data_IF_470286175607
#
_entry.id   IF_470286175607
#
_cell.length_a   1.000
_cell.length_b   1.000
_cell.length_c   1.000
_cell.angle_alpha   90.00
_cell.angle_beta   90.00
_cell.angle_gamma   90.00
#
_symmetry.space_group_name_H-M   'P 1'
#
loop_
_entity.id
_entity.type
_entity.pdbx_description
1 polymer ?
#
# COMPACT_ATOMS: atom_id res chain seq x y z
N UNK A 1 -3.12 92.16 -58.27
CA UNK A 1 -2.66 91.60 -59.17
C UNK A 1 -2.10 89.97 -59.01
N UNK A 2 -2.23 89.50 -60.37
CA UNK A 2 -1.70 87.89 -60.67
C UNK A 2 -1.79 86.64 -59.18
N UNK A 3 -2.51 85.48 -59.58
CA UNK A 3 -2.79 84.86 -60.43
C UNK A 3 -2.14 83.23 -60.24
N UNK A 4 -2.85 82.26 -61.03
CA UNK A 4 -2.63 80.41 -61.24
C UNK A 4 -3.26 80.04 -60.50
N UNK A 5 -3.94 79.15 -60.66
CA UNK A 5 -3.63 77.24 -60.88
C UNK A 5 -4.04 76.45 -59.75
N UNK A 6 -5.41 75.95 -60.42
CA UNK A 6 -5.48 74.71 -60.57
C UNK A 6 -4.97 73.46 -60.12
N UNK A 7 -5.81 72.60 -59.20
CA UNK A 7 -6.26 71.35 -59.25
C UNK A 7 -6.59 70.61 -58.51
N UNK A 8 -7.79 69.37 -58.58
CA UNK A 8 -9.37 68.68 -58.19
C UNK A 8 -8.06 67.79 -57.89
N UNK A 9 -8.92 66.86 -56.76
CA UNK A 9 -9.14 65.72 -56.58
C UNK A 9 -8.05 64.72 -55.26
N UNK A 10 -8.24 64.36 -54.70
CA UNK A 10 -8.31 63.01 -53.71
C UNK A 10 -8.70 63.07 -52.34
N UNK A 11 -10.12 62.42 -51.91
CA UNK A 11 -10.54 61.29 -51.85
C UNK A 11 -9.81 60.53 -50.72
N UNK A 12 -10.28 60.10 -49.39
CA UNK A 12 -10.51 58.97 -48.36
C UNK A 12 -9.23 59.40 -47.30
N UNK A 13 -9.69 59.50 -45.89
CA UNK A 13 -10.15 58.77 -44.77
C UNK A 13 -8.68 58.11 -44.24
N UNK A 14 -8.60 58.47 -42.51
CA UNK A 14 -8.49 58.39 -41.41
C UNK A 14 -7.51 57.07 -41.35
N UNK A 15 -6.42 57.17 -41.12
CA UNK A 15 -5.39 56.65 -40.46
C UNK A 15 -6.02 55.94 -39.04
N UNK A 16 -6.47 54.67 -39.06
CA UNK A 16 -6.38 53.91 -37.49
C UNK A 16 -5.36 52.71 -37.63
N UNK A 17 -4.29 52.65 -36.89
CA UNK A 17 -3.16 51.79 -36.76
C UNK A 17 -4.43 51.10 -35.57
N UNK A 18 -4.45 49.53 -35.67
CA UNK A 18 -4.91 48.40 -35.75
C UNK A 18 -3.35 47.97 -34.57
N UNK A 19 -3.15 48.24 -33.35
CA UNK A 19 -2.71 47.91 -32.38
C UNK A 19 -3.02 46.43 -32.29
N UNK A 20 -2.39 45.47 -33.22
CA UNK A 20 -2.67 43.85 -32.71
C UNK A 20 -1.85 43.62 -31.41
N UNK A 21 -3.51 43.43 -30.50
CA UNK A 21 -3.28 42.69 -29.02
C UNK A 21 -2.95 41.69 -29.17
N UNK A 22 -1.65 40.82 -28.94
CA UNK A 22 -2.28 39.42 -29.31
C UNK A 22 -2.53 39.00 -27.66
N UNK A 23 -3.97 38.43 -28.14
CA UNK A 23 -4.78 38.13 -26.42
C UNK A 23 -3.97 36.82 -26.35
N UNK A 24 -3.56 36.53 -25.24
CA UNK A 24 -2.81 35.38 -24.46
C UNK A 24 -4.40 34.64 -24.39
N UNK A 25 -4.82 33.63 -25.20
CA UNK A 25 -6.02 32.56 -24.55
C UNK A 25 -5.22 32.33 -23.12
N UNK A 26 -6.03 32.42 -22.17
CA UNK A 26 -5.77 31.67 -21.00
C UNK A 26 -7.07 30.49 -21.20
N UNK A 27 -5.88 29.38 -21.68
CA UNK A 27 -6.84 27.77 -21.81
C UNK A 27 -7.63 27.96 -20.35
N UNK A 28 -8.81 27.93 -19.99
CA UNK A 28 -9.38 27.22 -18.69
C UNK A 28 -8.59 25.75 -18.28
N UNK A 29 -7.49 26.67 -17.30
CA UNK A 29 -7.08 24.89 -16.31
C UNK A 29 -8.11 24.24 -16.13
N UNK A 30 -7.54 23.09 -16.91
CA UNK A 30 -8.81 21.99 -16.90
C UNK A 30 -8.38 21.23 -15.45
N UNK A 31 -9.87 20.98 -15.29
CA UNK A 31 -10.02 20.17 -13.57
C UNK A 31 -8.72 19.39 -13.46
N UNK A 32 -7.63 19.29 -12.79
CA UNK A 32 -7.16 18.39 -12.40
C UNK A 32 -7.97 16.86 -11.62
N UNK A 33 -7.35 16.23 -12.72
CA UNK A 33 -7.63 14.68 -12.89
C UNK A 33 -7.55 13.86 -11.21
N UNK A 34 -8.73 13.29 -10.73
CA UNK A 34 -8.99 12.81 -9.54
C UNK A 34 -7.72 11.77 -9.50
N UNK A 35 -7.43 11.58 -8.07
CA UNK A 35 -6.18 10.60 -8.18
C UNK A 35 -6.37 9.56 -7.65
N UNK A 36 -8.19 9.18 -7.69
CA UNK A 36 -8.47 7.88 -7.27
C UNK A 36 -8.64 7.15 -8.53
N UNK A 37 -8.80 7.88 -9.95
CA UNK A 37 -9.14 7.61 -10.99
C UNK A 37 -7.46 7.16 -11.44
N UNK A 38 -6.47 7.71 -11.47
CA UNK A 38 -5.23 7.81 -11.89
C UNK A 38 -4.76 6.52 -10.73
N UNK A 39 -4.78 6.30 -9.82
CA UNK A 39 -4.09 5.83 -9.15
C UNK A 39 -4.99 4.04 -9.85
N UNK A 40 -6.16 3.98 -9.38
CA UNK A 40 -7.30 2.81 -9.59
C UNK A 40 -7.15 2.55 -11.33
N UNK A 41 -6.26 3.27 -12.35
CA UNK A 41 -6.30 2.87 -13.48
C UNK A 41 -4.73 2.28 -13.90
N UNK A 42 -3.86 2.02 -12.61
CA UNK A 42 -2.74 1.17 -12.59
C UNK A 42 -2.80 -0.18 -12.66
N UNK A 43 -2.26 -1.13 -13.57
CA UNK A 43 -2.49 -2.80 -13.23
C UNK A 43 -1.17 -3.09 -12.97
N UNK A 44 -0.04 -2.67 -12.62
CA UNK A 44 1.15 -2.87 -12.10
C UNK A 44 1.79 -2.17 -11.09
N UNK A 45 2.65 -2.37 -10.23
CA UNK A 45 3.42 -1.83 -9.53
C UNK A 45 4.21 -0.59 -9.78
N UNK A 46 4.55 0.34 -9.45
CA UNK A 46 6.38 1.24 -9.92
C UNK A 46 7.15 0.28 -9.52
N UNK A 47 8.44 -0.24 -10.48
CA UNK A 47 9.26 -0.63 -10.15
C UNK A 47 10.26 0.15 -10.11
N UNK A 48 10.27 0.14 -8.82
CA UNK A 48 11.43 1.62 -8.02
C UNK A 48 11.59 0.56 -6.72
N UNK A 49 12.48 1.40 -5.53
CA UNK A 49 12.52 0.58 -4.76
C UNK A 49 11.38 0.74 -3.74
N UNK A 50 11.23 0.11 -2.75
CA UNK A 50 10.01 -0.13 -1.80
C UNK A 50 10.19 1.21 -0.94
N UNK A 51 9.31 2.25 -1.00
CA UNK A 51 8.56 3.22 0.01
C UNK A 51 7.50 3.77 -0.23
N UNK A 52 6.90 3.98 1.62
CA UNK A 52 5.38 4.42 1.70
C UNK A 52 5.36 5.92 2.07
N UNK A 53 4.44 6.93 1.54
CA UNK A 53 4.54 8.25 1.38
C UNK A 53 3.41 8.70 1.61
N UNK A 54 3.30 9.68 2.86
CA UNK A 54 1.99 10.31 3.25
C UNK A 54 1.43 9.29 4.38
N UNK A 55 0.37 9.83 4.83
CA UNK A 55 -0.24 8.88 5.16
C UNK A 55 -1.56 8.12 4.92
N UNK A 56 -1.57 6.67 5.86
CA UNK A 56 -2.36 5.53 5.79
C UNK A 56 -3.46 5.91 4.97
N UNK A 57 -4.01 7.31 4.54
CA UNK A 57 -5.49 7.67 4.19
C UNK A 57 -5.09 8.80 2.94
N UNK A 58 -3.93 9.39 2.75
CA UNK A 58 -3.31 10.23 1.92
C UNK A 58 -2.02 9.99 1.75
N UNK A 59 -1.80 9.31 0.63
CA UNK A 59 -0.49 9.06 0.51
C UNK A 59 -0.46 8.29 -1.15
N UNK A 60 0.81 7.19 -1.24
CA UNK A 60 0.97 6.24 -1.94
C UNK A 60 2.01 5.53 -1.74
N UNK A 61 2.39 4.09 -2.68
CA UNK A 61 3.52 3.51 -2.21
C UNK A 61 3.99 2.75 -3.67
N UNK A 62 5.65 2.68 -3.28
CA UNK A 62 6.46 2.39 -4.30
C UNK A 62 6.94 1.16 -4.38
N UNK A 63 7.64 0.21 -5.25
CA UNK A 63 8.47 -0.82 -4.94
C UNK A 63 7.12 -2.02 -4.29
N UNK A 64 6.16 -1.92 -4.37
CA UNK A 64 5.25 -2.68 -4.40
C UNK A 64 5.44 -4.35 -4.78
N UNK A 65 5.10 -4.96 -3.92
CA UNK A 65 4.73 -7.00 -4.28
C UNK A 65 3.47 -7.02 -3.80
N UNK A 66 2.60 -8.05 -4.92
CA UNK A 66 1.86 -8.58 -4.78
C UNK A 66 1.88 -9.96 -3.99
N UNK A 67 0.96 -10.38 -3.06
CA UNK A 67 0.71 -11.54 -1.99
C UNK A 67 -0.15 -12.47 -3.65
N UNK A 68 0.56 -13.61 -3.23
CA UNK A 68 0.00 -14.56 -4.61
C UNK A 68 -1.74 -14.85 -3.82
N UNK A 69 -2.11 -14.72 -5.15
CA UNK A 69 -3.82 -15.19 -4.83
C UNK A 69 -4.01 -16.75 -4.11
N UNK A 70 -3.23 -17.74 -4.27
CA UNK A 70 -3.28 -18.89 -3.15
C UNK A 70 -2.05 -18.76 -3.21
N UNK A 71 -1.65 -19.22 -1.35
CA UNK A 71 -0.81 -19.44 -0.39
C UNK A 71 -1.03 -21.08 0.22
N UNK A 72 -0.23 -21.67 0.81
CA UNK A 72 -0.67 -23.36 1.13
C UNK A 72 -1.83 -22.73 2.47
N UNK A 73 -1.41 -21.64 3.34
CA UNK A 73 -2.45 -21.10 4.39
C UNK A 73 -3.18 -19.78 4.34
N UNK A 74 -3.63 -19.60 2.96
CA UNK A 74 -4.38 -18.10 2.21
C UNK A 74 -4.96 -18.40 0.81
N UNK A 75 -6.07 -17.70 0.91
CA UNK A 75 -6.80 -17.34 -0.65
C UNK A 75 -7.00 -16.08 -0.59
N UNK A 76 -6.67 -15.32 -1.23
CA UNK A 76 -7.10 -14.45 -2.06
C UNK A 76 -8.44 -13.34 -2.29
N UNK A 77 -9.24 -12.75 -2.04
CA UNK A 77 -11.07 -12.48 -2.35
C UNK A 77 -11.09 -11.73 -3.27
N UNK A 78 -11.79 -11.05 -3.71
CA UNK A 78 -12.30 -10.11 -4.75
C UNK A 78 -11.04 -9.55 -5.58
N UNK A 79 -10.25 -10.98 -6.77
CA UNK A 79 -9.56 -10.41 -7.25
C UNK A 79 -9.48 -9.74 -8.69
N UNK A 80 -10.79 -9.53 -8.94
CA UNK A 80 -11.24 -8.86 -10.09
C UNK A 80 -10.83 -6.83 -9.45
N UNK A 81 -10.38 -6.96 -8.17
CA UNK A 81 -10.69 -5.43 -7.52
C UNK A 81 -8.55 -4.46 -7.99
N UNK A 82 -7.88 -6.22 -8.52
CA UNK A 82 -6.45 -5.98 -8.26
C UNK A 82 -5.59 -4.95 -6.34
N UNK A 83 -6.17 -5.46 -5.78
CA UNK A 83 -6.26 -5.07 -4.39
C UNK A 83 -5.11 -5.53 -3.38
N UNK A 84 -4.35 -6.89 -3.69
CA UNK A 84 -3.72 -7.77 -2.99
C UNK A 84 -2.16 -6.94 -3.24
N UNK A 85 -2.20 -6.01 -3.46
CA UNK A 85 -0.91 -5.28 -2.97
C UNK A 85 0.06 -4.56 -1.94
N UNK A 86 1.27 -4.95 -1.83
CA UNK A 86 1.68 -3.44 -0.06
C UNK A 86 2.79 -3.73 -0.25
N UNK A 87 3.49 -2.78 0.49
CA UNK A 87 4.71 -3.06 1.28
C UNK A 87 5.55 -4.12 1.41
N UNK A 88 6.66 -4.36 1.02
CA UNK A 88 7.23 -5.85 1.33
C UNK A 88 7.21 -6.49 2.75
N UNK A 89 7.20 -5.74 3.11
CA UNK A 89 6.72 -5.63 5.12
C UNK A 89 5.51 -6.26 5.41
N UNK A 90 4.52 -5.81 4.60
CA UNK A 90 3.42 -6.03 4.97
C UNK A 90 2.73 -7.22 4.38
N UNK A 91 3.16 -7.55 3.15
CA UNK A 91 3.25 -8.95 2.67
C UNK A 91 3.58 -10.06 3.82
N UNK A 92 4.91 -10.17 3.70
CA UNK A 92 6.22 -10.71 4.84
C UNK A 92 5.38 -11.28 6.16
N UNK A 93 4.17 -10.02 6.66
CA UNK A 93 3.69 -10.36 7.87
C UNK A 93 2.32 -10.94 7.46
N UNK A 94 1.63 -10.69 6.16
CA UNK A 94 0.41 -11.21 5.94
C UNK A 94 0.67 -12.90 5.83
N UNK A 95 2.02 -13.38 5.16
CA UNK A 95 2.57 -14.71 4.82
C UNK A 95 2.25 -15.41 6.01
N UNK A 96 3.30 -14.82 7.29
CA UNK A 96 3.65 -15.16 8.41
C UNK A 96 2.46 -15.31 9.27
N UNK A 97 1.54 -14.54 9.44
CA UNK A 97 0.25 -14.71 9.91
C UNK A 97 -0.83 -15.72 9.27
N UNK A 98 -0.55 -15.68 8.31
CA UNK A 98 -1.20 -17.04 7.57
C UNK A 98 -0.54 -18.00 8.49
N UNK A 99 0.39 -18.78 8.01
CA UNK A 99 1.12 -20.02 8.67
C UNK A 99 0.59 -20.00 10.65
N UNK A 100 0.93 -18.82 11.22
CA UNK A 100 0.93 -18.96 12.76
C UNK A 100 -0.51 -18.76 13.02
N UNK A 101 -1.23 -18.39 11.91
CA UNK A 101 -2.61 -18.88 12.36
C UNK A 101 -2.77 -20.03 12.11
N UNK A 102 -2.71 -20.40 11.57
CA UNK A 102 -2.40 -22.51 11.37
C UNK A 102 -2.39 -23.18 12.20
N UNK A 103 -0.76 -22.73 12.66
CA UNK A 103 -0.47 -23.09 14.22
C UNK A 103 -0.97 -22.94 15.76
N UNK A 104 -1.70 -21.83 15.43
CA UNK A 104 -3.23 -21.61 16.43
C UNK A 104 -4.18 -21.96 16.47
N UNK A 105 -4.38 -23.25 15.11
CA UNK A 105 -6.02 -23.50 15.21
C UNK A 105 -6.98 -23.05 14.19
N UNK A 106 -6.75 -21.85 13.31
CA UNK A 106 -7.43 -21.03 12.62
C UNK A 106 -6.93 -21.80 11.70
N UNK A 107 -8.11 -22.04 10.29
CA UNK A 107 -8.11 -23.09 9.43
C UNK A 107 -6.85 -22.42 7.78
N UNK A 108 -7.09 -21.23 7.84
CA UNK A 108 -6.17 -19.98 7.31
C UNK A 108 -7.36 -19.02 6.63
N UNK A 109 -6.47 -18.50 6.31
CA UNK A 109 -6.39 -16.75 6.07
C UNK A 109 -7.31 -16.74 4.77
N UNK A 110 -8.78 -16.17 4.56
CA UNK A 110 -9.36 -15.19 3.44
C UNK A 110 -8.69 -13.70 3.90
N UNK A 111 -8.08 -13.72 2.83
CA UNK A 111 -7.70 -12.08 2.42
C UNK A 111 -8.38 -10.94 1.59
N UNK A 112 -8.59 -9.99 2.61
CA UNK A 112 -9.56 -8.71 1.77
C UNK A 112 -8.67 -7.78 1.10
N UNK A 113 -8.84 -6.53 1.04
CA UNK A 113 -7.97 -5.81 0.21
C UNK A 113 -6.67 -5.08 1.05
N UNK A 114 -5.72 -5.20 0.37
CA UNK A 114 -4.69 -4.65 0.78
C UNK A 114 -4.00 -3.33 0.57
N UNK A 115 -3.38 -2.84 -0.75
CA UNK A 115 -4.04 -1.74 -1.54
C UNK A 115 -4.02 -1.97 -3.03
N UNK A 116 -3.68 -0.80 -3.88
CA UNK A 116 -3.75 -0.80 -5.23
C UNK A 116 -2.37 -0.92 -5.60
N UNK A 117 -2.17 -1.22 -6.90
CA UNK A 117 -0.99 -1.65 -7.02
C UNK A 117 0.10 -0.50 -6.73
N UNK A 118 -0.10 0.72 -7.01
CA UNK A 118 0.53 1.86 -6.46
C UNK A 118 0.38 2.77 -5.58
N UNK A 119 -0.81 2.03 -4.67
CA UNK A 119 -1.84 2.71 -3.74
C UNK A 119 -2.46 3.76 -4.08
N UNK A 120 -2.39 4.62 -3.12
CA UNK A 120 -3.14 6.21 -3.56
C UNK A 120 -4.53 5.83 -2.98
N UNK A 121 -5.83 7.00 -3.22
CA UNK A 121 -6.74 7.05 -3.14
C UNK A 121 -7.58 6.04 -3.81
N UNK A 122 -8.29 4.64 -3.10
CA UNK A 122 -9.44 3.82 -3.62
C UNK A 122 -10.41 4.19 -4.59
N UNK A 123 -10.69 3.31 -5.61
CA UNK A 123 -12.10 3.94 -6.39
C UNK A 123 -13.15 3.57 -5.48
N UNK A 124 -13.00 2.62 -4.89
CA UNK A 124 -14.29 1.97 -3.55
C UNK A 124 -13.95 2.00 -2.22
N UNK A 125 -14.48 1.97 -1.36
CA UNK A 125 -14.50 1.18 -0.19
C UNK A 125 -13.75 1.77 0.80
N UNK A 126 -12.21 1.39 0.90
CA UNK A 126 -11.39 1.85 2.29
C UNK A 126 -10.91 3.12 2.05
N UNK A 127 -11.37 3.93 3.23
CA UNK A 127 -10.54 5.15 2.88
C UNK A 127 -9.01 5.93 3.18
N UNK A 128 -8.29 4.34 3.88
CA UNK A 128 -7.06 4.40 3.79
C UNK A 128 -6.40 3.17 2.71
N UNK A 129 -5.48 2.53 3.16
CA UNK A 129 -5.36 1.33 2.25
C UNK A 129 -4.25 2.34 1.24
N UNK A 130 -3.47 3.64 1.32
CA UNK A 130 -3.36 3.93 0.28
C UNK A 130 -1.30 3.74 -0.08
N UNK A 131 -1.10 3.23 1.51
CA UNK A 131 0.44 3.17 1.48
C UNK A 131 1.00 1.70 1.85
N UNK A 132 0.09 0.68 1.48
CA UNK A 132 0.96 -0.09 0.98
C UNK A 132 1.27 -1.22 2.95
N UNK A 133 0.32 -0.55 3.75
CA UNK A 133 0.67 -1.00 5.46
C UNK A 133 -0.25 -1.24 5.80
N UNK A 134 -1.26 -1.22 5.47
CA UNK A 134 -3.20 -2.05 5.64
C UNK A 134 -3.05 -3.38 5.08
N UNK A 135 -3.92 -4.08 5.18
CA UNK A 135 -4.82 -4.91 5.42
C UNK A 135 -6.16 -5.64 6.01
N UNK A 136 -6.72 -5.90 5.17
CA UNK A 136 -8.79 -6.66 5.55
C UNK A 136 -8.18 -8.25 5.66
N UNK A 137 -8.77 -8.79 7.01
CA UNK A 137 -8.29 -10.23 6.50
C UNK A 137 -9.92 -10.91 7.23
N UNK A 138 -10.57 -11.30 6.25
CA UNK A 138 -11.79 -11.76 6.54
C UNK A 138 -11.83 -12.56 8.17
N UNK A 139 -13.29 -12.45 8.94
CA UNK A 139 -13.03 -13.27 10.36
C UNK A 139 -14.16 -14.36 10.05
N UNK A 140 -14.50 -15.00 8.51
CA UNK A 140 -14.96 -16.23 8.00
C UNK A 140 -13.72 -17.20 7.70
N UNK A 141 -14.00 -18.25 8.60
CA UNK A 141 -12.79 -19.14 8.48
C UNK A 141 -12.86 -19.30 6.87
N UNK A 142 -11.21 -19.81 6.40
CA UNK A 142 -10.78 -20.35 5.06
C UNK A 142 -11.68 -21.59 4.46
N UNK A 143 -11.62 -22.35 4.23
CA UNK A 143 -12.67 -23.71 3.25
C UNK A 143 -11.14 -24.53 3.45
N UNK A 144 -11.52 -25.95 3.59
CA UNK A 144 -10.38 -26.71 3.40
C UNK A 144 -9.87 -27.19 1.61
N UNK A 145 -10.88 -26.30 0.90
CA UNK A 145 -10.80 -26.27 -0.19
C UNK A 145 -10.34 -25.05 -0.92
N UNK A 146 -9.75 -25.03 -2.08
CA UNK A 146 -9.48 -24.03 -2.86
C UNK A 146 -11.07 -23.64 -3.82
N UNK A 147 -11.08 -22.51 -3.21
CA UNK A 147 -12.32 -21.29 -3.95
C UNK A 147 -12.16 -21.22 -5.19
N UNK A 148 -12.87 -21.30 -5.79
CA UNK A 148 -12.90 -20.81 -7.94
C UNK A 148 -13.00 -19.61 -7.57
N UNK A 149 -12.36 -18.57 -8.88
CA UNK A 149 -12.20 -17.07 -9.06
C UNK A 149 -13.99 -16.73 -8.62
N UNK A 150 -14.64 -17.30 -9.35
CA UNK A 150 -16.14 -16.82 -9.41
C UNK A 150 -16.99 -16.77 -7.72
N UNK A 151 -16.27 -17.81 -7.26
CA UNK A 151 -16.78 -17.77 -5.51
C UNK A 151 -15.65 -16.81 -5.03
N UNK A 152 -14.46 -16.30 -5.16
CA UNK A 152 -13.91 -15.22 -4.45
C UNK A 152 -14.36 -14.04 -4.90
N UNK A 153 -15.58 -13.38 -6.12
CA UNK A 153 -16.13 -12.10 -5.95
C UNK A 153 -17.45 -12.39 -5.07
N UNK A 154 -17.91 -13.69 -5.35
CA UNK A 154 -19.74 -13.24 -4.91
C UNK A 154 -19.63 -14.14 -3.81
N UNK A 155 -18.64 -14.72 -2.86
CA UNK A 155 -18.73 -15.28 -1.51
C UNK A 155 -19.32 -13.84 -0.47
N UNK A 156 -19.99 -13.93 0.40
CA UNK A 156 -20.07 -13.28 1.52
C UNK A 156 -19.51 -13.94 2.44
N UNK A 157 -18.52 -12.74 2.79
CA UNK A 157 -18.01 -12.61 4.42
C UNK A 157 -19.09 -12.79 5.89
N UNK A 158 -18.94 -13.12 6.49
CA UNK A 158 -19.52 -13.56 7.77
C UNK A 158 -19.84 -12.72 8.83
N UNK A 159 -20.96 -11.94 9.28
CA UNK A 159 -20.72 -10.87 9.69
C UNK A 159 -21.13 -11.78 11.57
N UNK A 160 -19.87 -11.52 12.30
CA UNK A 160 -19.84 -12.16 13.64
C UNK A 160 -20.58 -11.29 14.52
N UNK A 161 -21.08 -10.00 14.25
CA UNK A 161 -22.25 -9.24 14.81
C UNK A 161 -23.88 -9.82 15.04
N UNK A 162 -24.68 -9.75 15.54
CA UNK A 162 -25.72 -9.79 15.56
C UNK A 162 -26.52 -8.75 14.99
N UNK A 163 -27.63 -9.26 14.07
CA UNK A 163 -28.42 -8.25 12.80
C UNK A 163 -29.01 -7.57 14.51
N UNK A 164 -28.50 -6.05 13.33
CA UNK A 164 -29.13 -5.03 14.06
C UNK A 164 -28.78 -4.52 15.32
N UNK A 165 -27.89 -5.27 16.13
CA UNK A 165 -27.82 -5.36 17.62
C UNK A 165 -25.90 -4.59 17.80
N UNK A 166 -25.22 -4.54 18.31
CA UNK A 166 -23.67 -4.36 18.57
C UNK A 166 -22.91 -5.44 19.34
N UNK A 167 -23.42 -6.72 19.33
CA UNK A 167 -23.05 -7.60 20.26
C UNK A 167 -22.65 -8.36 19.02
N UNK A 168 -21.70 -9.37 19.58
CA UNK A 168 -21.20 -10.66 19.08
C UNK A 168 -22.19 -11.81 19.00
N UNK A 169 -21.91 -12.42 17.95
CA UNK A 169 -22.91 -13.83 17.53
C UNK A 169 -22.51 -14.73 18.56
N UNK A 170 -22.89 -15.29 19.59
CA UNK A 170 -22.07 -16.28 19.85
C UNK A 170 -22.19 -17.82 19.31
N UNK A 171 -23.15 -17.35 18.67
CA UNK A 171 -23.04 -19.49 17.50
C UNK A 171 -22.24 -19.47 16.53
N UNK A 172 -21.44 -17.93 16.15
CA UNK A 172 -20.30 -17.72 15.37
C UNK A 172 -18.68 -18.19 15.42
N UNK A 173 -18.98 -16.95 17.29
CA UNK A 173 -17.94 -16.74 17.51
C UNK A 173 -17.06 -17.72 18.03
N UNK A 174 -15.41 -18.48 17.98
CA UNK A 174 -15.21 -19.37 18.90
C UNK A 174 -13.71 -18.85 19.40
N UNK A 175 -13.21 -19.58 20.08
CA UNK A 175 -12.33 -18.95 20.84
C UNK A 175 -10.95 -18.96 19.90
N UNK A 176 -11.08 -19.55 18.55
CA UNK A 176 -10.53 -19.43 17.61
C UNK A 176 -9.68 -18.24 17.34
N UNK A 177 -11.48 -17.11 16.92
CA UNK A 177 -11.46 -15.97 16.48
C UNK A 177 -10.83 -14.78 17.13
N UNK A 178 -10.73 -15.01 18.79
CA UNK A 178 -9.87 -14.26 19.78
C UNK A 178 -8.05 -14.77 19.48
N UNK A 179 -7.71 -16.06 19.38
CA UNK A 179 -6.59 -16.68 18.79
C UNK A 179 -6.05 -15.82 18.06
N UNK A 180 -7.00 -15.64 16.74
CA UNK A 180 -6.47 -14.90 15.40
C UNK A 180 -6.38 -14.12 15.30
N UNK A 181 -6.99 -12.60 16.63
CA UNK A 181 -6.39 -11.08 16.82
C UNK A 181 -6.02 -11.26 17.75
N UNK A 182 -5.36 -12.06 18.20
CA UNK A 182 -3.91 -12.27 19.76
C UNK A 182 -2.50 -12.44 18.84
N UNK A 183 -3.00 -13.26 17.79
CA UNK A 183 -1.61 -13.59 17.06
C UNK A 183 -1.47 -12.29 16.23
N UNK A 184 -2.13 -11.77 15.09
CA UNK A 184 -1.79 -10.55 14.65
C UNK A 184 -1.87 -9.36 15.74
N UNK A 185 -2.30 -9.39 17.16
CA UNK A 185 -1.73 -8.02 18.11
C UNK A 185 -0.57 -8.54 18.44
N UNK A 186 0.13 -9.37 18.34
CA UNK A 186 1.42 -10.17 18.77
C UNK A 186 2.84 -9.61 17.82
N UNK A 187 2.84 -9.55 16.94
CA UNK A 187 3.89 -9.01 16.10
C UNK A 187 3.92 -7.30 16.49
N UNK A 188 5.18 -7.23 16.77
CA UNK A 188 6.08 -5.67 16.99
C UNK A 188 5.90 -4.59 15.31
N UNK A 189 5.72 -5.16 14.36
CA UNK A 189 5.21 -4.06 13.65
C UNK A 189 3.78 -3.39 13.62
N UNK A 190 2.91 -4.43 14.00
CA UNK A 190 1.69 -3.84 14.02
C UNK A 190 0.83 -3.03 15.24
N UNK A 191 0.77 -1.86 14.28
CA UNK A 191 0.17 -1.02 15.45
C UNK A 191 -0.91 -1.10 15.84
N UNK A 192 -1.94 -1.43 15.30
CA UNK A 192 -3.63 -1.36 15.33
C UNK A 192 -4.09 -2.45 14.67
N UNK A 193 -5.41 -3.02 15.15
CA UNK A 193 -6.00 -3.94 14.33
C UNK A 193 -7.52 -3.00 14.82
N UNK A 194 -8.34 -2.75 13.66
CA UNK A 194 -9.23 -2.66 13.67
C UNK A 194 -10.91 -3.43 13.66
N UNK A 195 -11.41 -2.98 14.44
CA UNK A 195 -12.62 -4.38 14.57
C UNK A 195 -14.01 -3.24 14.88
N UNK A 196 -14.81 -3.96 14.92
CA UNK A 196 -16.36 -3.69 14.97
C UNK A 196 -16.16 -3.96 16.69
N UNK A 197 -17.15 -2.42 16.82
CA UNK A 197 -16.67 -2.50 18.68
C UNK A 197 -17.33 -3.47 19.49
N UNK A 198 -18.39 -4.24 18.71
CA UNK A 198 -18.91 -5.62 19.69
C UNK A 198 -18.12 -6.60 19.96
N UNK A 199 -17.14 -6.84 18.47
CA UNK A 199 -15.53 -8.04 18.74
C UNK A 199 -14.86 -7.10 19.89
N UNK A 200 -14.51 -5.83 20.25
CA UNK A 200 -13.77 -5.22 21.14
C UNK A 200 -14.43 -5.69 22.71
N UNK A 201 -15.43 -5.38 22.41
CA UNK A 201 -15.95 -5.65 23.85
C UNK A 201 -15.96 -6.75 24.39
N UNK A 202 -16.45 -7.75 23.38
CA UNK A 202 -16.28 -9.46 23.89
C UNK A 202 -15.31 -9.83 23.92
N UNK A 203 -14.08 -9.80 23.71
CA UNK A 203 -12.55 -9.40 24.05
C UNK A 203 -12.34 -8.77 25.36
N UNK A 204 -12.60 -7.92 25.75
CA UNK A 204 -12.66 -6.86 26.93
C UNK A 204 -13.41 -8.11 28.10
N UNK A 205 -14.39 -8.61 27.80
CA UNK A 205 -15.26 -9.57 28.66
C UNK A 205 -14.70 -10.67 28.59
N UNK A 206 -14.07 -11.20 27.97
CA UNK A 206 -13.69 -12.90 28.04
C UNK A 206 -12.43 -13.14 28.07
N UNK A 207 -11.17 -12.11 27.55
CA UNK A 207 -9.43 -12.62 27.57
C UNK A 207 -9.32 -12.43 28.89
N UNK A 208 -8.80 -13.42 29.34
CA UNK A 208 -7.97 -13.17 31.49
C UNK A 208 -6.55 -13.31 30.80
N UNK A 209 -5.98 -12.96 31.92
CA UNK A 209 -4.75 -13.24 32.24
C UNK A 209 -3.44 -12.51 31.50
N UNK A 210 -2.24 -12.50 30.45
CA UNK A 210 -2.76 -11.48 29.60
C UNK A 210 -3.48 -10.75 28.72
N UNK A 211 -3.60 -9.34 28.78
CA UNK A 211 -4.05 -8.70 27.92
C UNK A 211 -3.79 -6.86 27.53
N UNK A 212 -2.48 -7.39 27.68
CA UNK A 212 -1.47 -5.95 26.87
C UNK A 212 -1.77 -5.95 25.53
N UNK A 213 -2.15 -7.06 24.45
CA UNK A 213 -2.13 -6.97 23.43
C UNK A 213 -3.80 -6.68 22.78
N UNK A 214 -4.32 -6.14 23.77
CA UNK A 214 -6.20 -5.42 23.27
C UNK A 214 -5.67 -4.54 23.31
N UNK A 215 -4.58 -3.39 23.71
CA UNK A 215 -3.96 -2.08 23.76
C UNK A 215 -4.23 -2.25 22.14
N UNK A 216 -3.60 -3.05 20.92
CA UNK A 216 -3.79 -2.68 19.77
C UNK A 216 -5.19 -2.99 18.88
N UNK A 217 -6.10 -3.95 19.38
CA UNK A 217 -7.46 -3.84 18.88
C UNK A 217 -8.51 -2.67 19.18
N UNK A 218 -8.55 -1.55 17.88
CA UNK A 218 -9.09 -0.37 18.39
C UNK A 218 -10.47 -0.68 17.72
N UNK A 219 -11.67 -0.37 18.39
CA UNK A 219 -13.15 0.01 17.86
C UNK A 219 -12.86 0.93 16.68
N UNK A 220 -13.51 0.21 15.90
CA UNK A 220 -13.93 1.19 14.49
C UNK A 220 -15.46 0.96 13.82
N UNK A 221 -16.25 2.22 12.79
CA UNK A 221 -17.25 1.39 12.44
C UNK A 221 -17.29 0.56 11.38
N UNK A 222 -18.45 -0.63 11.10
CA UNK A 222 -18.28 -1.77 10.42
C UNK A 222 -16.92 -2.89 11.29
N UNK A 223 -16.23 -3.37 10.18
CA UNK A 223 -15.38 -4.59 10.69
C UNK A 223 -16.04 -5.46 11.28
N UNK A 224 -17.10 -5.60 11.02
CA UNK A 224 -17.94 -6.85 11.73
C UNK A 224 -17.81 -8.10 11.02
N UNK A 225 -17.72 -8.26 9.74
CA UNK A 225 -16.69 -9.40 9.35
C UNK A 225 -15.76 -9.71 8.85
N UNK A 226 -14.57 -8.64 8.73
CA UNK A 226 -13.15 -8.23 8.79
C UNK A 226 -12.66 -7.68 10.17
N UNK A 227 -11.16 -8.44 9.98
CA UNK A 227 -10.51 -7.31 10.80
C UNK A 227 -9.61 -6.33 9.96
N UNK A 228 -8.89 -4.79 10.50
CA UNK A 228 -8.00 -4.29 9.10
C UNK A 228 -6.63 -4.55 10.28
N UNK A 229 -5.58 -4.58 9.66
CA UNK A 229 -4.48 -5.03 10.37
C UNK A 229 -3.71 -3.72 9.41
N UNK A 230 -3.07 -2.78 10.62
CA UNK A 230 -2.28 -1.95 10.30
C UNK A 230 -0.68 -2.00 11.04
N UNK A 231 0.54 -1.90 9.95
CA UNK A 231 1.42 -1.95 10.45
C UNK A 231 2.45 -0.52 10.37
N UNK A 232 3.17 0.10 10.89
CA UNK A 232 4.05 1.02 11.45
C UNK A 232 4.68 1.57 9.89
N UNK A 233 5.25 2.59 9.96
CA UNK A 233 6.15 3.15 9.02
C UNK A 233 7.30 2.40 8.93
N UNK A 234 7.48 1.99 7.67
CA UNK A 234 9.14 1.04 7.53
C UNK A 234 10.42 1.74 6.93
N UNK A 235 11.78 1.06 7.41
CA UNK A 235 12.57 1.24 6.59
C UNK A 235 12.69 1.83 5.43
N UNK A 236 13.54 3.15 4.78
CA UNK A 236 13.57 3.58 3.46
C UNK A 236 12.53 4.26 2.98
N UNK A 237 11.35 4.63 4.06
CA UNK A 237 10.44 5.57 3.61
C UNK A 237 10.30 6.72 4.53
N UNK A 238 10.95 7.87 4.00
CA UNK A 238 11.36 9.03 4.56
C UNK A 238 10.30 10.06 4.50
N UNK A 239 9.19 9.90 4.11
CA UNK A 239 8.03 10.62 3.41
C UNK A 239 6.95 10.03 4.28
N UNK A 240 7.00 8.57 5.03
CA UNK A 240 5.84 8.03 5.34
C UNK A 240 5.33 8.50 6.97
N UNK A 241 4.22 9.03 7.29
CA UNK A 241 3.56 9.80 8.51
C UNK A 241 3.03 8.86 8.90
N UNK A 242 3.73 8.38 10.63
CA UNK A 242 3.30 7.79 11.78
C UNK A 242 1.62 8.16 12.27
N UNK A 243 0.75 7.49 12.50
CA UNK A 243 -0.24 7.87 13.50
C UNK A 243 0.23 7.71 15.13
N UNK A 244 -0.52 8.85 15.89
CA UNK A 244 -0.63 8.92 16.98
C UNK A 244 -0.20 7.55 17.76
N UNK A 245 0.51 7.47 19.06
CA UNK A 245 0.60 6.52 19.78
C UNK A 245 -0.68 5.87 20.23
N UNK A 246 -0.96 4.49 20.22
CA UNK A 246 -2.31 3.55 21.16
C UNK A 246 -1.94 4.50 22.20
N UNK A 247 -3.14 5.13 22.86
CA UNK A 247 -3.20 4.99 24.07
C UNK A 247 -3.17 4.20 24.95
N UNK A 248 -2.72 4.24 26.47
CA UNK A 248 -1.86 3.47 27.61
C UNK A 248 -3.20 2.97 28.14
N UNK A 249 -3.26 1.16 28.95
CA UNK A 249 -4.31 0.68 28.98
C UNK A 249 -4.79 -0.48 27.76
N UNK A 250 -5.80 -1.16 28.13
CA UNK A 250 -6.21 -2.24 27.16
C UNK A 250 -7.22 -2.05 26.08
N UNK A 251 -7.81 -0.14 26.31
CA UNK A 251 -9.09 0.20 26.38
C UNK A 251 -10.38 -0.83 26.32
N UNK A 252 -10.11 -1.15 27.79
CA UNK A 252 -11.93 -1.68 27.95
C UNK A 252 -12.62 -0.58 28.87
N UNK A 253 -12.47 0.72 28.74
CA UNK A 253 -12.90 1.56 30.05
C UNK A 253 -13.68 2.13 29.11
N UNK A 254 -13.99 3.57 29.79
CA UNK A 254 -14.88 4.45 28.84
C UNK A 254 -14.48 5.04 27.83
N UNK A 255 -13.29 5.24 27.19
CA UNK A 255 -13.26 4.77 25.58
C UNK A 255 -13.93 3.93 24.91
N UNK A 256 -14.16 2.85 25.51
CA UNK A 256 -14.84 1.71 25.04
C UNK A 256 -16.54 1.65 25.06
N UNK A 257 -16.61 2.63 26.61
CA UNK A 257 -18.04 2.43 26.51
C UNK A 257 -18.89 3.43 25.68
N UNK A 258 -18.12 4.50 25.60
CA UNK A 258 -18.86 5.64 24.33
C UNK A 258 -19.37 5.18 22.88
N UNK A 259 -18.83 3.96 22.44
CA UNK A 259 -18.84 2.89 21.31
C UNK A 259 -20.46 2.77 21.74
N UNK A 260 -20.94 1.93 22.62
CA UNK A 260 -22.19 1.89 22.83
C UNK A 260 -23.24 2.80 23.64
N UNK A 261 -23.19 4.32 23.37
CA UNK A 261 -24.03 5.40 23.45
C UNK A 261 -24.71 5.79 22.11
N UNK A 262 -25.82 6.89 22.06
CA UNK A 262 -25.95 6.83 20.89
C UNK A 262 -24.92 7.32 19.79
N UNK A 263 -24.34 8.99 20.20
CA UNK A 263 -23.77 9.68 19.64
C UNK A 263 -23.00 9.57 18.37
N UNK A 264 -22.19 7.60 18.37
CA UNK A 264 -21.46 7.27 17.72
C UNK A 264 -21.97 6.82 16.16
N UNK A 265 -23.65 6.72 16.48
CA UNK A 265 -24.41 5.42 15.48
C UNK A 265 -25.36 7.33 14.71
N UNK A 266 -25.13 8.43 15.48
CA UNK A 266 -25.92 8.91 14.76
C UNK A 266 -25.46 9.57 13.49
N UNK A 267 -26.87 9.50 12.50
CA UNK A 267 -26.31 9.83 10.79
C UNK A 267 -25.55 11.05 10.38
N UNK A 268 -25.13 10.66 9.51
CA UNK A 268 -23.68 12.00 9.05
C UNK A 268 -25.43 13.15 9.08
N UNK A 269 -24.80 14.47 9.42
CA UNK A 269 -25.91 15.05 8.56
C UNK A 269 -25.87 15.70 7.46
N UNK A 270 -24.82 15.11 6.76
CA UNK A 270 -24.38 15.43 5.26
C UNK A 270 -24.19 13.84 4.24
N UNK A 271 -25.15 13.32 4.48
CA UNK A 271 -24.64 11.95 3.91
C UNK A 271 -24.16 12.22 2.51
N UNK A 272 -24.62 13.13 1.52
CA UNK A 272 -24.53 13.34 0.19
C UNK A 272 -23.60 13.96 -0.32
N UNK A 273 -22.61 14.48 0.84
CA UNK A 273 -21.43 15.20 0.97
C UNK A 273 -20.29 14.00 0.35
N UNK A 274 -19.86 14.49 -0.95
CA UNK A 274 -18.56 13.67 -1.60
C UNK A 274 -17.44 12.96 -0.35
N UNK A 275 -17.36 12.17 -0.36
CA UNK A 275 -16.20 11.47 0.81
C UNK A 275 -14.43 12.61 0.41
N UNK A 276 -13.98 12.63 0.92
CA UNK A 276 -12.34 12.91 1.03
C UNK A 276 -11.94 12.55 -0.29
N UNK A 277 -11.81 10.81 -0.50
CA UNK A 277 -10.64 10.34 -1.42
C UNK A 277 -11.43 10.85 -2.93
N UNK A 278 -12.80 10.98 -2.92
CA UNK A 278 -13.67 11.27 -3.86
C UNK A 278 -13.25 12.82 -4.32
N UNK A 279 -12.75 13.26 -3.92
CA UNK A 279 -12.43 15.28 -4.01
C UNK A 279 -10.91 15.28 -3.99
N UNK A 280 -10.17 14.25 -4.07
CA UNK A 280 -8.46 14.35 -3.78
C UNK A 280 -8.28 14.36 -5.19
N UNK A 281 -7.07 15.27 -5.53
CA UNK A 281 -6.72 15.33 -6.50
C UNK A 281 -5.20 14.91 -6.14
N UNK A 282 -3.73 14.91 -7.64
CA UNK A 282 -2.66 14.79 -7.42
C UNK A 282 -2.16 15.82 -6.42
N UNK A 283 -2.46 17.43 -6.46
CA UNK A 283 -1.84 18.09 -5.89
C UNK A 283 -2.71 18.11 -4.25
N UNK A 284 -3.33 17.43 -3.81
CA UNK A 284 -3.78 17.05 -2.35
C UNK A 284 -2.70 15.62 -1.72
N UNK A 285 -1.83 14.89 -2.48
CA UNK A 285 -1.21 14.16 -2.77
C UNK A 285 0.54 14.69 -1.96
N UNK A 286 1.48 13.47 -1.34
CA UNK A 286 2.93 14.22 -1.61
C UNK A 286 3.41 14.37 -2.73
N UNK A 287 4.36 14.86 -2.72
CA UNK A 287 5.06 15.30 -4.33
C UNK A 287 5.80 14.26 -4.39
N UNK A 288 6.16 13.09 -4.26
CA UNK A 288 6.34 11.67 -4.55
C UNK A 288 5.63 10.95 -5.12
N UNK A 289 4.13 10.87 -4.68
CA UNK A 289 3.08 10.22 -5.53
C UNK A 289 3.23 10.51 -6.98
N UNK A 290 3.61 11.76 -7.59
CA UNK A 290 3.28 11.63 -9.15
C UNK A 290 4.66 10.97 -9.74
N UNK A 291 5.91 10.93 -9.32
CA UNK A 291 6.75 9.89 -9.46
C UNK A 291 6.72 8.65 -9.20
N UNK A 292 5.88 8.13 -7.99
CA UNK A 292 5.25 6.65 -8.52
C UNK A 292 4.29 6.29 -9.08
N UNK A 293 3.24 7.67 -9.56
CA UNK A 293 2.31 7.38 -10.83
C UNK A 293 3.23 6.83 -12.14
N UNK A 294 3.89 7.51 -12.47
CA UNK A 294 4.77 7.87 -13.89
C UNK A 294 6.16 6.72 -13.80
N UNK A 295 6.06 6.00 -12.88
CA UNK A 295 7.71 4.74 -12.45
C UNK A 295 7.29 4.14 -13.80
N UNK A 296 8.11 3.60 -13.98
CA UNK A 296 7.60 2.11 -15.22
C UNK A 296 7.15 0.87 -14.41
N UNK A 297 6.95 0.26 -14.94
CA UNK A 297 6.02 -0.94 -14.76
C UNK A 297 7.35 -1.99 -14.41
N UNK A 298 6.82 -3.19 -13.48
CA UNK A 298 7.61 -4.42 -13.84
C UNK A 298 7.51 -5.17 -14.94
N UNK A 299 8.97 -6.09 -15.58
CA UNK A 299 8.48 -6.69 -16.47
C UNK A 299 7.28 -7.47 -16.60
N UNK A 300 6.65 -8.23 -15.75
CA UNK A 300 5.13 -8.80 -14.99
C UNK A 300 4.86 -8.50 -13.90
N UNK A 301 3.46 -9.02 -13.43
CA UNK A 301 3.12 -8.93 -12.51
C UNK A 301 3.49 -10.57 -11.60
N UNK A 302 4.29 -11.36 -12.77
CA UNK A 302 4.80 -12.59 -12.07
C UNK A 302 5.73 -12.59 -11.28
N UNK A 303 7.04 -11.56 -11.76
CA UNK A 303 8.40 -10.97 -11.20
C UNK A 303 7.89 -10.95 -9.90
N UNK A 304 7.21 -9.87 -9.65
CA UNK A 304 6.58 -8.81 -8.30
C UNK A 304 5.66 -9.74 -7.52
N UNK A 305 5.11 -11.10 -7.73
CA UNK A 305 4.61 -11.67 -6.80
C UNK A 305 5.04 -12.61 -6.33
N UNK A 306 5.13 -12.77 -4.88
CA UNK A 306 5.35 -13.24 -3.07
C UNK A 306 4.44 -14.27 -3.19
N UNK A 307 4.81 -15.89 -2.94
CA UNK A 307 4.43 -16.65 -2.59
C UNK A 307 4.87 -18.22 -1.73
N UNK A 308 4.68 -18.01 -0.62
CA UNK A 308 4.60 -19.08 0.28
C UNK A 308 6.30 -20.27 0.50
N UNK A 309 7.42 -19.16 -1.01
CA UNK A 309 8.59 -20.30 -0.91
C UNK A 309 9.37 -19.44 -1.54
N UNK A 310 10.07 -18.71 -0.69
CA UNK A 310 11.31 -17.46 -1.23
C UNK A 310 11.49 -17.05 -2.34
N UNK A 311 10.51 -16.91 -2.97
CA UNK A 311 11.02 -16.40 -4.82
C UNK A 311 10.74 -15.22 -4.83
N UNK A 312 11.23 -13.78 -4.48
CA UNK A 312 11.56 -13.01 -4.66
C UNK A 312 12.24 -12.94 -6.49
N UNK A 313 11.42 -12.61 -7.07
CA UNK A 313 12.23 -12.27 -8.57
C UNK A 313 12.32 -11.02 -8.68
N UNK A 314 13.86 -10.54 -8.13
CA UNK A 314 14.57 -9.28 -8.59
C UNK A 314 14.03 -8.17 -8.83
N UNK A 315 13.89 -7.12 -8.23
CA UNK A 315 13.36 -5.69 -8.25
C UNK A 315 14.88 -5.07 -9.32
N UNK A 316 13.79 -4.85 -10.85
CA UNK A 316 14.92 -5.23 -11.69
C UNK A 316 15.54 -3.94 -11.66
N UNK A 317 17.26 -4.40 -12.07
CA UNK A 317 18.73 -3.61 -12.39
C UNK A 317 18.29 -2.51 -13.63
N UNK A 318 18.53 -1.24 -13.29
CA UNK A 318 18.83 -0.45 -14.23
C UNK A 318 19.45 -1.02 -15.37
N UNK A 319 18.81 -0.81 -16.72
CA UNK A 319 19.51 -1.18 -17.79
C UNK A 319 20.60 -0.85 -17.72
N UNK A 320 21.76 -1.13 -17.96
CA UNK A 320 23.13 -0.94 -18.08
C UNK A 320 23.47 0.29 -19.17
N UNK A 321 24.62 1.22 -19.20
CA UNK A 321 24.62 2.12 -20.08
C UNK A 321 24.91 1.67 -21.54
N UNK A 322 24.07 1.78 -22.58
CA UNK A 322 24.36 1.97 -24.22
C UNK A 322 25.63 2.35 -24.02
N UNK A 323 26.97 1.73 -24.08
CA UNK A 323 28.26 1.80 -24.24
C UNK A 323 27.81 1.88 -25.80
N UNK A 324 28.63 3.25 -26.35
CA UNK A 324 29.14 3.38 -27.92
C UNK A 324 29.94 2.46 -28.41
N UNK A 325 30.36 2.33 -29.59
CA UNK A 325 30.98 1.54 -29.99
C UNK A 325 32.38 1.91 -30.12
N UNK A 326 33.51 1.46 -29.57
CA UNK A 326 34.94 1.66 -29.90
C UNK A 326 35.38 0.72 -30.90
N UNK A 327 36.40 0.88 -31.58
CA UNK A 327 37.01 -0.06 -32.91
C UNK A 327 37.75 -0.93 -32.52
N UNK A 328 38.42 -1.86 -33.29
CA UNK A 328 38.42 -3.12 -32.50
C UNK A 328 39.87 -3.41 -32.41
N UNK A 329 40.22 -3.60 -30.88
CA UNK A 329 41.92 -3.92 -30.98
C UNK A 329 41.55 -5.99 -30.69
N UNK A 330 42.70 -6.46 -30.95
CA UNK A 330 43.14 -7.74 -30.89
C UNK A 330 43.08 -8.32 -29.63
N UNK A 331 43.19 -9.70 -29.69
CA UNK A 331 43.17 -10.91 -28.63
C UNK A 331 44.44 -11.71 -29.08
N UNK A 332 44.49 -12.67 -27.57
CA UNK A 332 45.09 -12.47 -26.54
C UNK A 332 46.03 -13.21 -25.62
N UNK A 333 46.21 -12.77 -24.68
CA UNK A 333 46.83 -13.20 -23.30
C UNK A 333 46.28 -13.68 -21.99
N UNK A 334 46.31 -15.04 -21.84
CA UNK A 334 45.58 -15.88 -20.38
C UNK A 334 45.80 -15.12 -19.29
N UNK A 335 44.53 -14.91 -17.89
CA UNK A 335 45.06 -14.83 -17.04
C UNK A 335 43.92 -15.68 -16.28
N UNK A 336 44.10 -16.25 -15.14
CA UNK A 336 43.21 -17.39 -14.74
C UNK A 336 42.94 -16.58 -12.85
N UNK A 337 41.67 -17.20 -13.56
CA UNK A 337 40.52 -16.99 -12.72
C UNK A 337 40.83 -17.34 -10.64
N UNK A 338 41.05 -16.48 -9.84
CA UNK A 338 41.12 -16.93 -8.50
C UNK A 338 39.96 -16.76 -8.01
N UNK A 339 39.61 -17.98 -7.15
CA UNK A 339 38.46 -18.49 -6.35
C UNK A 339 38.84 -18.53 -4.58
N UNK A 340 37.66 -17.66 -3.89
CA UNK A 340 38.09 -17.15 -2.87
C UNK A 340 37.58 -18.54 -1.61
N UNK A 341 38.45 -19.54 -2.16
CA UNK A 341 37.83 -21.16 -1.35
C UNK A 341 38.98 -22.28 -1.56
N UNK A 342 40.13 -21.89 -1.59
CA UNK A 342 41.30 -22.62 -1.60
C UNK A 342 41.53 -22.31 0.38
N UNK A 343 42.08 -23.77 0.62
CA UNK A 343 42.67 -24.54 2.14
C UNK A 343 44.26 -23.20 2.11
N UNK A 344 44.83 -22.59 3.35
CA UNK A 344 45.62 -21.97 3.76
C UNK A 344 46.64 -23.26 3.98
N UNK A 345 47.76 -22.77 3.45
CA UNK A 345 48.95 -23.68 3.65
C UNK A 345 49.75 -23.26 5.06
N UNK A 346 50.43 -24.71 5.51
CA UNK A 346 50.70 -24.41 6.77
C UNK A 346 52.51 -24.20 6.21
N UNK A 347 52.51 -23.28 7.02
CA UNK A 347 54.39 -22.79 7.10
C UNK A 347 55.11 -23.46 8.46
N UNK A 348 55.44 -24.60 8.40
CA UNK A 348 56.95 -24.64 9.48
C UNK A 348 57.50 -23.80 9.59
N UNK A 349 58.28 -23.86 11.02
CA UNK A 349 58.77 -22.55 11.82
C UNK A 349 59.75 -22.34 11.17
N UNK A 350 60.60 -21.19 10.87
CA UNK A 350 62.17 -20.76 10.40
C UNK A 350 63.03 -20.88 11.43
N UNK A 351 64.53 -21.09 10.93
CA UNK A 351 65.86 -21.60 11.87
C UNK A 351 66.52 -20.39 11.50
N UNK A 352 67.05 -19.97 12.36
CA UNK A 352 67.99 -18.28 11.66
C UNK A 352 69.34 -18.38 11.31
N UNK A 353 70.02 -18.47 9.98
CA UNK A 353 70.86 -18.40 9.40
C UNK A 353 72.10 -17.42 9.99
N UNK A 354 73.54 -17.47 9.97
CA UNK A 354 74.14 -16.31 10.26
C UNK A 354 74.45 -15.50 9.48
N UNK A 355 75.06 -14.00 9.74
CA UNK A 355 75.19 -13.00 8.73
C UNK A 355 76.98 -12.95 8.46
N UNK A 356 77.02 -13.22 7.01
CA UNK A 356 78.57 -12.65 6.53
C UNK A 356 78.97 -11.33 6.87
N UNK A 357 80.42 -11.42 7.14
CA UNK A 357 81.28 -10.25 7.40
C UNK A 357 81.06 -8.74 6.81
#
# INVERSE_FOLDING_TARGET
MVGLHRRTGRIISLTAGIAALAGAFSLPAGAEPLAKVLFGGKALPAATKPASYGFYSKGCFSGGVAIATDGPTWQAMRLSRNRRWGHPKMIALIEKLSRDAVADGWPGLLLGDISQPRGGPMLTGHASHQIGLDADIWLTPMPSRRLSATERETMSATSMIKKGGLTVDDRLWTPAHTGLLRRAASYPEVERILVHPGIKKKLCETVTGDRSWLRKIRPFWGHDYHFHIRIGCQEGSPGCKRQDPVPAGDGCDKSLAWWFTEEPWRPNKNPDAPKARDLMTMSSLPKECRAVLEAPDPVSEAAVTVGGSNLTVAAAAAPAPVASPEPPATAPAAAVAANAFAPTPDFGVPVPRPRPD
#
